data_IF_070635247842
#
_entry.id   IF_070635247842
#
_cell.length_a   1.000
_cell.length_b   1.000
_cell.length_c   1.000
_cell.angle_alpha   90.00
_cell.angle_beta   90.00
_cell.angle_gamma   90.00
#
_symmetry.space_group_name_H-M   'P 1'
#
loop_
_entity.id
_entity.type
_entity.pdbx_description
1 polymer ?
#
# COMPACT_ATOMS: atom_id res chain seq x y z
N UNK A 1 -22.87 65.10 -6.93
CA UNK A 1 -21.50 64.60 -8.05
C UNK A 1 -21.46 62.63 -7.01
N UNK A 2 -23.01 61.84 -6.48
CA UNK A 2 -22.85 60.97 -5.46
C UNK A 2 -23.81 60.00 -6.49
N UNK A 3 -24.30 60.22 -7.71
CA UNK A 3 -25.53 59.82 -8.10
C UNK A 3 -24.56 58.34 -9.30
N UNK A 4 -23.83 58.97 -9.91
CA UNK A 4 -23.13 58.35 -10.78
C UNK A 4 -21.85 57.19 -10.65
N UNK A 5 -21.59 57.71 -9.11
CA UNK A 5 -20.44 56.47 -8.64
C UNK A 5 -21.11 55.05 -8.30
N UNK A 6 -22.44 54.92 -7.88
CA UNK A 6 -23.01 53.87 -7.73
C UNK A 6 -23.65 53.10 -9.00
N UNK A 7 -24.22 53.94 -10.44
CA UNK A 7 -24.33 53.01 -11.49
C UNK A 7 -23.00 52.27 -11.74
N UNK A 8 -21.96 52.73 -11.75
CA UNK A 8 -20.50 52.27 -11.98
C UNK A 8 -20.34 51.14 -10.83
N UNK A 9 -20.43 51.28 -9.77
CA UNK A 9 -20.05 49.68 -8.91
C UNK A 9 -21.22 48.44 -8.88
N UNK A 10 -22.29 49.13 -9.32
CA UNK A 10 -23.22 48.37 -9.73
C UNK A 10 -22.95 47.41 -11.18
N UNK A 11 -22.21 47.99 -12.11
CA UNK A 11 -22.34 47.14 -13.38
C UNK A 11 -20.62 46.57 -13.27
N UNK A 12 -19.77 46.97 -12.63
CA UNK A 12 -18.73 46.51 -12.18
C UNK A 12 -18.82 44.87 -10.93
N UNK A 13 -19.91 44.95 -10.48
CA UNK A 13 -19.79 43.87 -9.63
C UNK A 13 -21.25 42.67 -10.44
N UNK A 14 -22.34 43.20 -11.54
CA UNK A 14 -22.54 42.46 -11.86
C UNK A 14 -21.15 41.92 -13.08
N UNK A 15 -20.17 42.46 -13.98
CA UNK A 15 -19.39 41.92 -14.72
C UNK A 15 -18.40 40.98 -13.82
N UNK A 16 -18.06 41.77 -12.66
CA UNK A 16 -17.51 40.31 -11.79
C UNK A 16 -18.29 38.67 -11.47
N UNK A 17 -19.43 39.05 -11.16
CA UNK A 17 -20.48 37.79 -11.29
C UNK A 17 -20.77 37.23 -12.50
N UNK A 18 -20.44 37.58 -14.01
CA UNK A 18 -19.97 36.51 -14.77
C UNK A 18 -19.18 36.10 -15.08
N UNK A 19 -17.72 36.48 -14.96
CA UNK A 19 -16.94 36.06 -14.73
C UNK A 19 -16.34 34.93 -13.74
N UNK A 20 -17.27 34.53 -12.73
CA UNK A 20 -17.39 33.31 -11.82
C UNK A 20 -18.29 32.22 -12.24
N UNK A 21 -18.49 32.47 -13.22
CA UNK A 21 -19.30 31.23 -13.41
C UNK A 21 -18.32 29.46 -13.52
N UNK A 22 -18.57 28.44 -13.05
CA UNK A 22 -18.12 27.68 -12.44
C UNK A 22 -17.52 26.80 -14.39
N UNK A 23 -16.42 27.32 -14.81
CA UNK A 23 -15.72 26.60 -15.93
C UNK A 23 -15.92 25.15 -15.86
N UNK A 24 -16.82 24.94 -16.01
CA UNK A 24 -17.07 23.40 -16.59
C UNK A 24 -15.71 22.94 -17.10
N UNK A 25 -14.68 22.17 -16.25
CA UNK A 25 -13.38 21.36 -16.83
C UNK A 25 -14.39 20.07 -17.80
N UNK A 26 -14.07 20.11 -19.17
CA UNK A 26 -14.41 19.50 -19.73
C UNK A 26 -12.86 18.15 -20.45
N UNK A 27 -12.88 17.35 -19.97
CA UNK A 27 -12.06 16.88 -20.70
C UNK A 27 -11.22 17.17 -22.48
N UNK A 28 -10.96 17.41 -23.02
CA UNK A 28 -10.03 17.64 -24.42
C UNK A 28 -10.86 16.20 -25.58
N UNK A 29 -11.60 16.16 -25.98
CA UNK A 29 -12.06 15.14 -27.17
C UNK A 29 -10.93 14.56 -27.77
N UNK A 30 -11.19 13.04 -27.34
CA UNK A 30 -10.38 12.56 -28.35
C UNK A 30 -10.02 12.51 -29.42
N UNK A 31 -8.76 12.91 -30.11
CA UNK A 31 -8.57 12.89 -31.91
C UNK A 31 -7.83 12.23 -31.88
N UNK A 32 -8.28 10.66 -32.24
CA UNK A 32 -7.53 9.85 -33.30
C UNK A 32 -6.82 8.76 -31.91
N UNK A 33 -6.64 7.37 -31.97
CA UNK A 33 -5.88 6.27 -31.57
C UNK A 33 -4.91 6.19 -31.46
N UNK A 34 -3.95 6.34 -30.49
CA UNK A 34 -2.53 7.13 -29.98
C UNK A 34 -1.82 5.41 -29.54
N UNK A 35 -1.02 5.38 -30.07
CA UNK A 35 -0.32 4.17 -29.65
C UNK A 35 0.31 4.08 -28.52
N UNK A 36 0.27 3.13 -27.71
CA UNK A 36 0.72 3.11 -26.09
C UNK A 36 1.52 1.87 -25.67
N UNK A 37 2.11 1.76 -24.44
CA UNK A 37 2.56 0.71 -23.87
C UNK A 37 1.50 1.10 -22.34
N UNK A 38 0.92 -0.46 -22.29
CA UNK A 38 0.57 -0.40 -20.45
C UNK A 38 2.07 -1.37 -20.37
N UNK A 39 1.49 -1.64 -19.26
CA UNK A 39 3.25 -2.43 -18.27
C UNK A 39 2.07 -3.47 -17.40
N UNK A 40 2.68 -4.57 -17.33
CA UNK A 40 2.53 -5.41 -16.25
C UNK A 40 3.96 -5.92 -15.34
N UNK A 41 4.26 -5.20 -14.54
CA UNK A 41 5.64 -5.00 -14.51
C UNK A 41 6.04 -5.81 -12.97
N UNK A 42 6.98 -6.51 -12.72
CA UNK A 42 7.31 -6.62 -10.92
C UNK A 42 7.74 -5.40 -10.52
N UNK A 43 7.48 -4.64 -9.34
CA UNK A 43 7.37 -3.51 -8.62
C UNK A 43 8.37 -4.45 -7.60
N UNK A 44 9.18 -5.05 -7.48
CA UNK A 44 10.15 -5.60 -6.29
C UNK A 44 9.29 -6.08 -5.55
N UNK A 45 7.86 -6.44 -5.25
CA UNK A 45 7.07 -7.51 -4.40
C UNK A 45 5.97 -8.11 -4.91
N UNK A 46 5.46 -7.56 -5.73
CA UNK A 46 4.04 -7.77 -6.72
C UNK A 46 4.23 -7.54 -8.24
N UNK A 47 3.32 -8.04 -8.65
CA UNK A 47 3.19 -7.50 -10.52
C UNK A 47 1.65 -6.16 -10.29
N UNK A 48 2.56 -5.52 -10.97
CA UNK A 48 1.67 -3.78 -11.16
C UNK A 48 2.01 -3.17 -12.46
N UNK A 49 0.62 -2.31 -12.55
CA UNK A 49 0.25 -2.27 -13.84
C UNK A 49 0.37 -0.59 -14.07
N UNK A 50 1.00 -0.09 -15.30
CA UNK A 50 1.31 0.94 -15.59
C UNK A 50 1.14 1.35 -17.12
N UNK A 51 0.51 2.90 -17.23
CA UNK A 51 0.47 2.97 -18.68
C UNK A 51 1.17 4.55 -18.90
N UNK A 52 1.76 3.93 -20.01
CA UNK A 52 3.48 4.88 -20.83
C UNK A 52 2.14 6.05 -22.09
N UNK A 53 1.92 6.58 -22.19
CA UNK A 53 1.23 7.70 -23.18
C UNK A 53 2.66 7.89 -23.94
N UNK A 54 2.30 8.65 -25.05
CA UNK A 54 2.74 8.80 -26.47
C UNK A 54 3.86 10.09 -25.63
N UNK A 55 3.93 10.45 -25.19
CA UNK A 55 4.22 11.91 -24.55
C UNK A 55 5.85 11.39 -23.63
N UNK A 56 5.46 10.06 -23.11
CA UNK A 56 6.74 9.72 -21.94
C UNK A 56 7.80 9.31 -23.25
N UNK A 57 8.75 9.45 -22.55
CA UNK A 57 9.80 8.99 -23.53
C UNK A 57 10.68 7.31 -23.03
N UNK A 58 10.51 7.60 -21.89
CA UNK A 58 11.32 6.23 -21.17
C UNK A 58 10.37 5.53 -20.27
N UNK A 59 10.79 4.05 -20.04
CA UNK A 59 10.01 3.13 -19.55
C UNK A 59 11.12 2.53 -18.45
N UNK A 60 10.62 2.08 -17.78
CA UNK A 60 12.13 1.79 -15.96
C UNK A 60 10.97 0.30 -15.99
N UNK A 61 11.92 -0.89 -15.56
CA UNK A 61 11.50 -2.13 -15.16
C UNK A 61 12.91 -2.55 -14.42
N UNK A 62 12.28 -3.20 -13.48
CA UNK A 62 13.20 -4.06 -12.49
C UNK A 62 14.04 -4.98 -13.27
N UNK A 63 15.75 -5.35 -12.73
CA UNK A 63 16.06 -6.57 -13.83
C UNK A 63 16.01 -7.99 -12.85
N UNK A 64 16.37 -8.71 -13.77
CA UNK A 64 15.93 -10.12 -12.97
C UNK A 64 14.64 -10.78 -13.16
N UNK A 65 13.91 -9.79 -12.94
CA UNK A 65 12.44 -10.41 -13.31
C UNK A 65 11.94 -10.25 -14.33
N UNK A 66 10.72 -11.24 -14.46
CA UNK A 66 9.92 -11.00 -15.94
C UNK A 66 8.92 -9.44 -16.31
N UNK A 67 8.52 -8.69 -17.15
CA UNK A 67 7.96 -7.54 -17.31
C UNK A 67 7.57 -7.76 -18.12
N UNK A 68 6.03 -7.04 -18.29
CA UNK A 68 5.48 -7.45 -19.62
C UNK A 68 4.93 -5.72 -20.06
N UNK A 69 5.26 -5.90 -21.59
CA UNK A 69 4.72 -4.66 -22.31
C UNK A 69 3.78 -4.81 -23.03
N UNK A 70 2.82 -4.40 -23.17
CA UNK A 70 1.75 -4.48 -24.28
C UNK A 70 1.67 -3.56 -24.72
N UNK A 71 0.86 -3.53 -26.06
CA UNK A 71 1.91 -2.60 -27.22
C UNK A 71 -0.01 -2.41 -27.55
N UNK A 72 -0.65 -1.31 -27.19
CA UNK A 72 -2.35 -1.21 -27.53
C UNK A 72 -2.36 -0.06 -28.57
N UNK A 73 -3.29 0.54 -29.20
CA UNK A 73 -4.05 1.46 -29.54
C UNK A 73 -4.97 1.84 -28.53
N UNK A 74 -5.45 2.61 -28.00
CA UNK A 74 -6.35 3.51 -27.24
C UNK A 74 -6.73 5.02 -27.91
N UNK A 75 -7.86 5.28 -26.89
CA UNK A 75 -7.96 6.92 -27.28
C UNK A 75 -7.03 7.10 -26.29
N UNK A 76 -6.32 8.72 -26.00
CA UNK A 76 -5.81 8.83 -24.85
C UNK A 76 -6.22 10.64 -24.94
N UNK A 77 -6.73 10.63 -23.45
CA UNK A 77 -7.15 12.31 -23.02
C UNK A 77 -5.93 13.43 -21.82
N UNK A 78 -6.14 13.97 -21.90
CA UNK A 78 -5.46 14.99 -20.18
C UNK A 78 -6.62 15.13 -19.67
N UNK A 79 -6.35 14.30 -18.33
CA UNK A 79 -6.93 14.63 -17.09
C UNK A 79 -6.78 15.62 -15.82
N UNK A 80 -7.12 16.81 -16.33
CA UNK A 80 -6.49 18.14 -15.75
C UNK A 80 -6.73 18.37 -14.01
N UNK A 81 -7.16 17.37 -13.43
CA UNK A 81 -7.22 17.33 -11.86
C UNK A 81 -6.11 16.65 -11.43
N UNK A 82 -5.56 15.59 -12.23
CA UNK A 82 -4.26 14.86 -11.62
C UNK A 82 -2.76 15.14 -12.64
N UNK A 83 -3.42 16.15 -13.39
CA UNK A 83 -2.44 16.59 -14.34
C UNK A 83 -1.36 15.20 -15.37
N UNK A 84 -2.57 14.55 -15.67
CA UNK A 84 -1.87 13.48 -16.35
C UNK A 84 -2.89 12.62 -17.25
N UNK A 85 -1.96 11.86 -18.30
CA UNK A 85 -2.69 11.33 -19.61
C UNK A 85 -3.34 10.02 -19.11
N UNK A 86 -4.61 10.38 -19.52
CA UNK A 86 -5.28 8.87 -19.29
C UNK A 86 -5.72 8.29 -20.44
N UNK A 87 -5.65 7.16 -20.27
CA UNK A 87 -6.28 5.79 -21.28
C UNK A 87 -7.82 5.57 -21.20
N UNK A 88 -8.54 5.84 -22.34
CA UNK A 88 -10.03 5.30 -22.11
C UNK A 88 -10.12 3.85 -22.94
N UNK A 89 -9.67 2.72 -22.13
CA UNK A 89 -9.67 1.34 -22.43
C UNK A 89 -10.83 0.99 -22.23
N UNK A 90 -11.97 1.52 -22.44
CA UNK A 90 -13.42 1.45 -22.32
C UNK A 90 -14.26 0.90 -24.00
N UNK A 91 -13.39 2.94 -24.10
CA UNK A 91 -13.64 3.24 -25.80
C UNK A 91 -13.07 2.58 -26.94
N UNK A 92 -11.59 2.09 -26.59
CA UNK A 92 -10.54 1.45 -27.51
C UNK A 92 -9.55 0.51 -26.96
N UNK A 93 -9.36 -0.52 -26.92
CA UNK A 93 -8.50 -1.42 -26.55
C UNK A 93 -8.06 -1.92 -27.44
N UNK A 94 -7.39 -2.33 -28.52
CA UNK A 94 -6.87 -2.98 -29.49
C UNK A 94 -4.91 -3.45 -29.40
N UNK A 95 -4.94 -4.58 -29.56
CA UNK A 95 -4.18 -4.95 -29.72
C UNK A 95 -2.95 -4.62 -31.18
N UNK A 96 -1.76 -4.50 -30.99
CA UNK A 96 -0.68 -4.17 -32.01
C UNK A 96 0.38 -4.91 -32.20
N UNK A 97 -0.12 -5.62 -32.96
CA UNK A 97 0.86 -6.82 -33.46
C UNK A 97 2.50 -6.45 -33.65
N UNK A 98 3.14 -7.67 -33.42
CA UNK A 98 4.89 -7.21 -34.17
C UNK A 98 5.78 -8.10 -33.24
N UNK A 99 7.37 -7.53 -33.49
CA UNK A 99 8.16 -7.72 -32.55
C UNK A 99 8.52 -6.71 -32.02
N UNK A 100 8.61 -6.89 -30.97
CA UNK A 100 9.66 -5.65 -29.82
C UNK A 100 11.17 -5.95 -30.05
N UNK A 101 12.15 -4.80 -30.80
CA UNK A 101 13.31 -4.89 -31.10
C UNK A 101 13.71 -4.25 -29.69
N UNK A 102 14.67 -5.15 -29.21
CA UNK A 102 15.51 -4.06 -28.33
C UNK A 102 17.10 -3.69 -28.67
N UNK A 103 17.19 -2.67 -28.58
CA UNK A 103 18.53 -2.00 -28.97
C UNK A 103 19.73 -1.54 -27.88
N UNK A 104 20.70 -1.53 -28.07
CA UNK A 104 21.69 -0.60 -27.38
C UNK A 104 22.24 0.05 -28.11
N UNK A 105 22.38 1.01 -28.73
CA UNK A 105 22.75 2.33 -29.16
C UNK A 105 22.12 2.40 -30.34
N UNK A 106 22.44 1.61 -31.29
CA UNK A 106 21.25 1.65 -33.00
C UNK A 106 21.85 0.01 -33.31
N UNK A 107 22.18 -0.76 -32.85
CA UNK A 107 22.59 -2.12 -32.65
C UNK A 107 21.24 -2.70 -32.03
N UNK A 108 20.34 -3.75 -32.97
CA UNK A 108 19.47 -4.85 -31.99
C UNK A 108 20.37 -5.69 -31.51
N UNK A 109 20.25 -5.93 -30.16
CA UNK A 109 20.55 -6.95 -29.32
C UNK A 109 19.86 -8.44 -29.13
N UNK A 110 18.59 -8.02 -29.43
CA UNK A 110 17.41 -9.02 -29.17
C UNK A 110 16.00 -8.66 -29.89
N UNK A 111 15.34 -9.56 -30.22
CA UNK A 111 13.67 -9.54 -30.52
C UNK A 111 13.16 -10.37 -29.83
N UNK A 112 11.84 -9.52 -29.46
CA UNK A 112 11.08 -10.61 -28.69
C UNK A 112 9.70 -11.02 -29.06
N UNK A 113 9.51 -11.92 -29.53
CA UNK A 113 7.63 -11.91 -29.53
C UNK A 113 6.90 -11.57 -28.91
N UNK A 114 5.48 -11.39 -28.86
CA UNK A 114 4.19 -11.26 -28.47
C UNK A 114 3.89 -12.85 -27.53
N UNK A 115 3.83 -12.72 -26.39
CA UNK A 115 3.29 -13.97 -25.67
C UNK A 115 2.28 -13.90 -25.09
N UNK A 116 1.78 -14.99 -24.85
CA UNK A 116 0.23 -14.80 -24.07
C UNK A 116 0.99 -14.93 -21.94
N UNK A 117 -0.02 -14.45 -21.84
CA UNK A 117 0.15 -14.68 -20.42
C UNK A 117 -0.81 -14.72 -18.84
N UNK A 118 -0.60 -14.83 -18.09
CA UNK A 118 -1.49 -14.76 -16.86
C UNK A 118 -0.64 -14.83 -15.85
N UNK A 119 -1.63 -13.50 -14.61
CA UNK A 119 -0.50 -13.59 -13.33
C UNK A 119 -1.70 -14.13 -12.72
N UNK A 120 -1.41 -15.06 -11.68
CA UNK A 120 -2.16 -15.70 -10.67
C UNK A 120 -1.71 -15.49 -9.00
N UNK A 121 -2.61 -15.45 -8.35
CA UNK A 121 -2.01 -15.63 -7.14
C UNK A 121 -3.17 -15.87 -6.00
N UNK A 122 -2.64 -16.59 -4.89
CA UNK A 122 -3.75 -16.72 -3.70
C UNK A 122 -4.42 -15.31 -2.96
N UNK A 123 -5.59 -14.87 -2.90
CA UNK A 123 -6.16 -14.29 -2.11
C UNK A 123 -5.76 -13.69 -0.85
N UNK A 124 -5.18 -14.80 -0.22
CA UNK A 124 -5.03 -15.19 1.53
C UNK A 124 -3.24 -14.64 1.14
N UNK A 125 -2.34 -14.98 0.61
CA UNK A 125 -1.11 -14.47 0.93
C UNK A 125 -0.66 -14.28 -0.73
N UNK A 126 -1.48 -13.00 -0.79
CA UNK A 126 -0.84 -12.55 -2.25
C UNK A 126 0.80 -12.05 -2.52
N UNK A 127 1.83 -11.59 -1.78
CA UNK A 127 3.05 -11.51 -1.71
C UNK A 127 3.60 -13.11 -2.20
N UNK A 128 3.77 -13.97 -1.34
CA UNK A 128 4.18 -15.23 -1.36
C UNK A 128 3.89 -16.01 -2.86
N UNK A 129 3.03 -15.77 -3.39
CA UNK A 129 1.79 -16.67 -4.16
C UNK A 129 1.67 -16.10 -5.71
N UNK A 130 2.31 -14.76 -5.58
CA UNK A 130 2.00 -13.54 -6.89
C UNK A 130 3.04 -14.74 -8.27
N UNK A 131 2.44 -14.88 -9.34
CA UNK A 131 3.16 -15.40 -10.45
C UNK A 131 3.15 -15.22 -11.39
N UNK A 132 3.98 -14.99 -12.27
CA UNK A 132 3.35 -14.01 -13.87
C UNK A 132 3.46 -15.77 -14.49
N UNK A 133 3.02 -16.19 -15.67
CA UNK A 133 3.36 -17.41 -16.27
C UNK A 133 3.43 -16.42 -17.89
N UNK A 134 3.78 -17.96 -18.75
CA UNK A 134 3.97 -17.37 -20.00
C UNK A 134 3.93 -18.25 -21.06
N UNK A 135 3.12 -18.06 -22.07
CA UNK A 135 3.45 -19.11 -23.38
C UNK A 135 2.13 -20.07 -22.80
N UNK A 136 2.78 -21.23 -23.42
CA UNK A 136 1.78 -22.96 -22.95
C UNK A 136 2.22 -22.71 -21.32
N UNK A 137 2.99 -22.02 -20.43
CA UNK A 137 2.61 -22.45 -19.09
C UNK A 137 1.27 -21.67 -18.72
N UNK A 138 0.92 -20.10 -19.30
CA UNK A 138 0.12 -19.52 -18.85
C UNK A 138 -1.51 -20.02 -19.62
N UNK A 139 -1.43 -20.80 -20.56
CA UNK A 139 -2.28 -21.18 -21.18
C UNK A 139 -2.99 -22.77 -20.05
N UNK A 140 -1.81 -23.45 -19.52
CA UNK A 140 -2.40 -24.24 -19.19
C UNK A 140 -2.68 -23.58 -17.42
N UNK A 141 -2.00 -22.71 -16.55
CA UNK A 141 -2.63 -22.01 -15.32
C UNK A 141 -4.10 -21.80 -15.48
N UNK A 142 -4.30 -21.26 -16.92
CA UNK A 142 -5.63 -21.07 -16.96
C UNK A 142 -6.56 -21.98 -16.89
N UNK A 143 -6.31 -22.74 -17.43
CA UNK A 143 -6.97 -24.07 -17.50
C UNK A 143 -7.37 -24.48 -16.26
N UNK A 144 -5.96 -24.74 -15.65
CA UNK A 144 -6.18 -25.03 -14.25
C UNK A 144 -7.60 -24.57 -13.29
N UNK A 145 -7.05 -23.38 -13.46
CA UNK A 145 -7.79 -21.98 -12.77
C UNK A 145 -9.24 -22.60 -13.19
N UNK A 146 -10.00 -22.47 -14.28
CA UNK A 146 -11.09 -22.82 -15.02
C UNK A 146 -11.42 -23.78 -14.18
N UNK A 147 -10.96 -24.74 -14.44
CA UNK A 147 -11.03 -26.04 -13.80
C UNK A 147 -11.47 -26.27 -12.58
N UNK A 148 -10.56 -25.52 -11.09
CA UNK A 148 -11.02 -25.52 -10.20
C UNK A 148 -11.93 -23.98 -9.92
N UNK A 149 -12.02 -23.32 -10.98
CA UNK A 149 -14.13 -22.42 -10.30
C UNK A 149 -14.88 -23.53 -11.06
N UNK A 150 -14.61 -24.42 -11.93
CA UNK A 150 -15.98 -25.04 -12.14
C UNK A 150 -16.15 -26.05 -11.15
N UNK A 151 -15.37 -26.95 -10.73
CA UNK A 151 -15.68 -27.77 -9.35
C UNK A 151 -16.07 -26.92 -8.17
N UNK A 152 -15.94 -25.97 -7.81
CA UNK A 152 -15.71 -25.16 -6.67
C UNK A 152 -17.70 -24.23 -6.91
N UNK A 153 -18.10 -24.23 -8.02
CA UNK A 153 -19.13 -23.91 -8.37
C UNK A 153 -20.10 -25.12 -8.02
N UNK A 154 -19.83 -26.47 -8.47
CA UNK A 154 -20.75 -27.52 -8.22
C UNK A 154 -20.65 -28.34 -6.59
N UNK A 155 -19.26 -27.48 -6.22
CA UNK A 155 -19.50 -27.70 -4.82
C UNK A 155 -19.90 -27.21 -3.46
N UNK A 156 -20.47 -25.69 -3.95
CA UNK A 156 -20.93 -24.72 -3.82
C UNK A 156 -23.01 -25.09 -4.27
N UNK A 157 -23.12 -25.60 -4.64
CA UNK A 157 -24.20 -26.40 -5.33
C UNK A 157 -24.67 -27.24 -4.41
N UNK A 158 -23.73 -27.84 -4.02
CA UNK A 158 -23.78 -29.04 -2.92
C UNK A 158 -24.08 -28.70 -1.84
N UNK A 159 -23.33 -27.69 -1.08
CA UNK A 159 -23.21 -27.34 0.04
C UNK A 159 -24.75 -26.44 0.27
N UNK A 160 -25.28 -25.72 -0.47
CA UNK A 160 -26.35 -25.28 -0.61
C UNK A 160 -27.46 -26.22 -0.16
N UNK A 161 -27.27 -27.47 -0.82
CA UNK A 161 -28.43 -28.76 -1.20
C UNK A 161 -28.44 -29.22 0.32
N UNK A 162 -27.07 -29.63 1.02
CA UNK A 162 -26.74 -29.83 1.92
C UNK A 162 -27.70 -29.06 3.37
N UNK A 163 -27.21 -27.72 2.87
CA UNK A 163 -27.53 -26.71 4.20
C UNK A 163 -29.25 -26.39 3.94
N UNK A 164 -29.85 -26.42 2.78
CA UNK A 164 -31.17 -27.15 2.65
C UNK A 164 -32.19 -27.81 3.41
N UNK A 165 -31.33 -29.34 3.66
CA UNK A 165 -31.44 -30.51 3.95
C UNK A 165 -31.94 -30.16 5.60
N UNK A 166 -30.23 -29.75 6.19
CA UNK A 166 -29.70 -29.84 7.10
C UNK A 166 -31.08 -28.67 7.73
N UNK A 167 -31.52 -27.60 7.16
CA UNK A 167 -32.45 -26.25 8.09
C UNK A 167 -33.18 -26.99 7.92
N UNK A 168 -34.69 -27.70 7.02
CA UNK A 168 -35.28 -28.11 7.05
C UNK A 168 -35.36 -29.53 8.63
N UNK A 169 -34.51 -30.43 8.85
CA UNK A 169 -34.01 -31.28 9.63
C UNK A 169 -34.09 -30.57 10.87
N UNK A 170 -33.30 -30.03 11.10
CA UNK A 170 -32.88 -29.39 12.32
C UNK A 170 -34.36 -28.46 12.55
N UNK A 171 -35.45 -27.84 11.78
CA UNK A 171 -36.60 -27.26 12.20
C UNK A 171 -37.90 -28.21 12.64
N UNK A 172 -37.42 -30.21 11.94
CA UNK A 172 -38.15 -30.77 12.80
C UNK A 172 -37.87 -31.42 13.75
N UNK A 173 -36.49 -31.73 14.51
CA UNK A 173 -36.15 -32.06 15.62
C UNK A 173 -36.01 -30.84 16.60
N UNK A 174 -35.95 -29.51 16.10
CA UNK A 174 -36.48 -28.45 17.62
C UNK A 174 -38.28 -28.79 17.84
N UNK A 175 -38.97 -29.18 16.92
CA UNK A 175 -40.20 -29.49 17.46
C UNK A 175 -39.96 -30.74 18.47
N UNK A 176 -39.25 -31.91 17.75
CA UNK A 176 -39.74 -32.99 18.76
C UNK A 176 -38.80 -32.86 20.06
N UNK A 177 -37.58 -32.31 19.85
CA UNK A 177 -37.06 -31.19 21.55
C UNK A 177 -38.24 -30.58 22.12
N UNK A 178 -38.94 -30.20 21.74
CA UNK A 178 -40.00 -28.82 22.44
C UNK A 178 -41.02 -30.12 22.79
N UNK A 179 -41.01 -31.11 22.29
CA UNK A 179 -42.26 -32.35 22.48
C UNK A 179 -41.11 -33.33 23.18
N UNK A 180 -39.90 -33.18 23.51
CA UNK A 180 -39.31 -33.93 24.82
C UNK A 180 -39.26 -35.70 23.94
N UNK A 181 -39.52 -35.84 22.76
CA UNK A 181 -38.96 -37.23 21.98
C UNK A 181 -37.42 -36.89 22.03
N UNK A 182 -37.09 -36.07 21.76
CA UNK A 182 -35.40 -35.94 21.25
C UNK A 182 -34.71 -35.03 22.67
N UNK A 183 -33.51 -35.39 22.86
CA UNK A 183 -32.46 -34.31 23.47
C UNK A 183 -31.60 -33.73 22.75
N UNK A 184 -30.65 -32.27 23.23
CA UNK A 184 -30.11 -31.60 22.44
C UNK A 184 -29.27 -32.32 22.01
N UNK A 185 -28.16 -33.43 21.75
CA UNK A 185 -27.49 -33.90 21.44
C UNK A 185 -27.52 -34.72 20.34
N UNK A 186 -28.89 -34.48 20.41
CA UNK A 186 -29.56 -35.47 18.90
C UNK A 186 -29.60 -34.23 18.01
N UNK A 187 -29.53 -33.36 17.81
CA UNK A 187 -30.13 -32.37 16.98
C UNK A 187 -28.98 -32.71 15.85
N UNK A 188 -29.29 -32.17 14.48
CA UNK A 188 -28.43 -32.51 13.65
C UNK A 188 -27.46 -31.61 13.63
N UNK A 189 -25.91 -31.91 13.25
CA UNK A 189 -25.28 -30.61 12.89
C UNK A 189 -25.11 -30.07 11.69
N UNK A 190 -24.91 -28.79 12.06
CA UNK A 190 -24.63 -27.90 10.66
C UNK A 190 -23.50 -29.21 9.45
N UNK A 191 -23.57 -28.75 8.51
CA UNK A 191 -22.95 -28.91 7.56
C UNK A 191 -21.71 -28.28 7.30
N UNK A 192 -20.20 -28.62 7.36
CA UNK A 192 -18.99 -27.96 7.53
C UNK A 192 -18.93 -26.85 6.62
N UNK A 193 -18.28 -25.69 6.33
CA UNK A 193 -18.68 -24.89 5.83
C UNK A 193 -17.97 -25.03 4.53
N UNK A 194 -18.33 -25.02 3.09
CA UNK A 194 -17.27 -24.50 2.01
C UNK A 194 -16.17 -24.00 1.98
N UNK A 195 -15.12 -24.00 1.96
CA UNK A 195 -13.85 -23.64 1.98
C UNK A 195 -13.77 -22.10 0.94
N UNK A 196 -13.78 -21.24 0.76
CA UNK A 196 -13.77 -20.23 -0.34
C UNK A 196 -12.41 -20.51 -1.32
N UNK A 197 -12.84 -20.53 -2.74
CA UNK A 197 -11.59 -20.36 -3.79
C UNK A 197 -10.76 -19.11 -3.87
N UNK A 198 -9.66 -19.50 -2.97
CA UNK A 198 -8.56 -18.20 -2.89
C UNK A 198 -8.41 -17.49 -3.94
N UNK A 199 -7.85 -18.38 -5.00
CA UNK A 199 -6.99 -18.42 -6.27
C UNK A 199 -7.37 -17.25 -7.04
N UNK A 200 -6.54 -16.39 -7.75
CA UNK A 200 -7.30 -15.68 -8.70
C UNK A 200 -6.17 -15.49 -9.67
N UNK A 201 -6.73 -15.34 -10.88
CA UNK A 201 -5.96 -15.42 -12.33
C UNK A 201 -6.62 -14.31 -13.02
N UNK A 202 -5.78 -13.59 -13.61
CA UNK A 202 -6.26 -12.68 -14.81
C UNK A 202 -6.66 -13.50 -16.39
N UNK A 203 -7.05 -13.23 -17.12
CA UNK A 203 -7.64 -13.81 -17.89
C UNK A 203 -5.83 -13.83 -18.83
N UNK A 204 -6.56 -14.91 -20.18
CA UNK A 204 -4.69 -14.50 -20.85
C UNK A 204 -5.12 -13.47 -22.34
N UNK A 205 -3.74 -12.84 -21.32
CA UNK A 205 -3.46 -11.45 -21.93
C UNK A 205 -2.20 -11.40 -23.01
N UNK A 206 -2.13 -10.33 -23.70
CA UNK A 206 -0.63 -10.35 -24.80
C UNK A 206 0.05 -9.79 -24.97
N UNK A 207 1.54 -9.65 -24.65
CA UNK A 207 2.32 -9.25 -24.85
C UNK A 207 4.07 -9.32 -24.69
N UNK A 208 4.66 -8.59 -24.83
CA UNK A 208 6.36 -8.50 -24.56
C UNK A 208 6.89 -8.61 -23.35
N UNK A 209 7.47 -10.19 -23.36
CA UNK A 209 8.23 -10.40 -21.92
C UNK A 209 9.73 -9.55 -21.63
N UNK A 210 10.19 -9.44 -21.24
CA UNK A 210 11.32 -8.37 -21.08
C UNK A 210 11.74 -8.63 -19.86
N UNK A 211 12.77 -9.46 -19.82
CA UNK A 211 13.75 -10.29 -18.16
C UNK A 211 15.39 -9.62 -19.44
N UNK A 212 15.59 -8.27 -18.85
CA UNK A 212 17.08 -7.90 -18.99
C UNK A 212 18.05 -8.11 -18.12
N UNK A 213 19.19 -7.83 -18.07
CA UNK A 213 20.11 -7.24 -17.19
C UNK A 213 20.50 -5.70 -16.79
N UNK A 214 20.43 -5.36 -15.74
CA UNK A 214 20.43 -3.89 -15.73
C UNK A 214 21.32 -2.99 -16.94
N UNK A 215 20.39 -2.09 -17.22
CA UNK A 215 21.05 -1.04 -18.15
C UNK A 215 20.42 -0.04 -18.85
N UNK A 216 21.06 0.63 -19.70
CA UNK A 216 19.93 1.14 -20.73
C UNK A 216 19.88 0.83 -22.00
N UNK A 217 18.63 1.20 -22.86
CA UNK A 217 18.56 0.40 -24.10
C UNK A 217 17.45 1.46 -24.41
N UNK A 218 17.02 1.29 -25.79
CA UNK A 218 16.39 1.56 -26.22
C UNK A 218 14.98 0.55 -27.18
N UNK A 219 13.80 0.52 -26.99
CA UNK A 219 13.23 0.03 -27.60
C UNK A 219 12.23 -0.04 -28.61
N UNK A 220 11.53 -0.47 -29.71
CA UNK A 220 11.07 -0.26 -30.78
C UNK A 220 10.14 -1.63 -31.02
N UNK A 221 8.54 -1.16 -31.89
CA UNK A 221 7.69 -2.25 -32.04
C UNK A 221 7.85 -2.02 -33.31
N UNK A 222 8.27 -3.15 -34.00
CA UNK A 222 8.49 -3.52 -35.43
C UNK A 222 7.10 -4.11 -35.97
N UNK A 223 6.28 -4.04 -36.96
CA UNK A 223 4.99 -4.86 -37.24
C UNK A 223 5.51 -5.77 -38.46
N UNK A 224 4.47 -7.01 -38.57
CA UNK A 224 4.90 -8.13 -39.96
C UNK A 224 4.78 -7.45 -40.75
N UNK A 225 4.71 -6.41 -41.27
CA UNK A 225 5.28 -5.84 -42.42
C UNK A 225 6.51 -4.79 -42.84
N UNK A 226 7.36 -4.90 -41.54
CA UNK A 226 8.72 -5.13 -41.36
C UNK A 226 8.85 -3.33 -40.81
N UNK A 227 7.99 -2.70 -40.49
CA UNK A 227 7.50 -1.27 -40.45
C UNK A 227 8.12 -0.76 -39.13
N UNK A 228 8.84 -0.23 -38.42
CA UNK A 228 8.50 0.68 -37.26
C UNK A 228 7.98 1.61 -37.11
N UNK A 229 6.70 1.46 -35.57
CA UNK A 229 5.80 2.27 -35.42
C UNK A 229 6.62 3.54 -34.82
N UNK A 230 6.61 4.60 -35.38
CA UNK A 230 7.62 5.91 -34.36
C UNK A 230 7.01 5.63 -33.03
N UNK A 231 6.08 6.18 -32.79
CA UNK A 231 5.54 6.27 -31.14
C UNK A 231 5.56 5.05 -30.44
N UNK A 232 6.41 3.91 -31.03
CA UNK A 232 7.05 3.19 -29.82
C UNK A 232 7.87 2.86 -29.55
N UNK A 233 8.87 3.82 -30.22
CA UNK A 233 9.62 3.99 -30.18
C UNK A 233 10.20 4.61 -28.02
N UNK A 234 11.09 4.30 -27.60
CA UNK A 234 11.11 4.31 -25.88
C UNK A 234 12.64 3.94 -25.65
N UNK A 235 13.34 5.03 -24.40
CA UNK A 235 13.99 4.57 -23.95
C UNK A 235 13.73 3.44 -22.73
N UNK A 236 14.58 2.14 -22.45
CA UNK A 236 14.09 1.67 -21.62
C UNK A 236 15.16 1.66 -20.67
N UNK A 237 14.84 1.41 -19.42
CA UNK A 237 16.07 1.59 -18.00
C UNK A 237 15.82 0.58 -17.41
N UNK A 238 16.43 -0.54 -17.55
CA UNK A 238 16.41 -1.81 -16.18
C UNK A 238 17.48 -1.44 -15.17
N UNK A 239 16.80 -1.76 -14.36
CA UNK A 239 17.53 -0.88 -12.78
C UNK A 239 17.32 -2.42 -11.73
N UNK A 240 18.26 -2.07 -10.67
CA UNK A 240 18.14 -3.04 -9.69
C UNK A 240 18.42 -2.21 -8.64
N UNK A 241 17.77 -2.79 -7.41
CA UNK A 241 17.90 -2.35 -5.63
C UNK A 241 19.67 -2.42 -5.41
N UNK A 242 19.69 -1.19 -4.57
CA UNK A 242 21.20 -0.81 -4.38
C UNK A 242 21.72 -1.47 -3.11
N UNK A 243 20.73 -1.31 -2.03
CA UNK A 243 20.56 -2.65 -0.94
C UNK A 243 19.46 -3.22 -0.57
N UNK A 244 19.86 -3.96 0.48
CA UNK A 244 18.47 -4.70 0.89
C UNK A 244 19.09 -4.42 2.73
N UNK A 245 17.68 -4.70 3.53
CA UNK A 245 17.37 -4.60 4.57
C UNK A 245 16.35 -4.74 5.34
N UNK A 246 16.31 -4.39 6.48
CA UNK A 246 15.33 -4.80 7.64
C UNK A 246 14.44 -3.57 7.60
N UNK A 247 13.22 -3.54 7.42
CA UNK A 247 12.88 -2.20 7.87
C UNK A 247 11.55 -2.70 9.23
N UNK A 248 10.72 -2.04 9.83
CA UNK A 248 9.72 -1.98 11.16
C UNK A 248 8.24 -1.48 10.66
N UNK A 249 7.06 -1.83 10.60
CA UNK A 249 6.13 -1.38 10.90
C UNK A 249 5.63 -1.44 12.30
N UNK A 250 5.36 -0.66 13.15
CA UNK A 250 5.15 -0.59 14.50
C UNK A 250 3.86 0.29 14.86
N UNK A 251 3.25 -0.30 15.56
CA UNK A 251 2.06 0.81 15.66
C UNK A 251 1.33 -0.45 17.56
N UNK A 252 0.21 0.59 17.96
CA UNK A 252 0.27 0.27 19.71
C UNK A 252 -1.22 -0.54 19.17
N UNK A 253 -1.61 -1.11 20.58
CA UNK A 253 -2.62 -1.58 20.34
C UNK A 253 -4.58 -0.92 20.41
N UNK A 254 -3.83 0.77 20.52
CA UNK A 254 -4.83 1.83 19.88
C UNK A 254 -5.03 2.35 18.86
N UNK A 255 -4.02 1.86 17.56
CA UNK A 255 -3.49 2.39 16.49
C UNK A 255 -3.19 1.58 15.54
N UNK A 256 -3.92 0.29 15.61
CA UNK A 256 -3.41 -0.51 14.82
C UNK A 256 -3.34 -0.39 13.16
N UNK A 257 -4.43 0.47 13.00
CA UNK A 257 -4.89 0.71 11.52
C UNK A 257 -3.56 1.74 11.19
N UNK A 258 -2.83 2.70 11.65
CA UNK A 258 -1.93 3.51 11.58
C UNK A 258 -0.63 3.34 11.90
N UNK A 259 0.24 2.23 11.52
CA UNK A 259 1.60 1.85 11.85
C UNK A 259 2.68 2.93 11.43
N UNK A 260 3.72 3.03 12.24
CA UNK A 260 4.69 3.79 12.30
C UNK A 260 5.89 3.21 11.45
N UNK A 261 6.08 3.56 10.30
CA UNK A 261 7.58 2.89 9.76
C UNK A 261 8.75 3.08 10.00
N UNK A 262 9.49 2.31 10.51
CA UNK A 262 10.87 2.37 10.96
C UNK A 262 12.20 1.57 9.65
N UNK A 263 12.04 2.86 8.97
CA UNK A 263 12.84 1.96 7.67
C UNK A 263 14.13 2.26 7.38
N UNK A 264 15.13 3.57 8.23
CA UNK A 264 16.73 3.68 7.74
C UNK A 264 16.90 2.45 9.31
N UNK A 265 18.41 1.98 9.49
CA UNK A 265 18.95 1.80 10.56
C UNK A 265 19.26 2.67 11.55
N UNK A 266 19.13 3.80 11.24
CA UNK A 266 18.88 4.94 12.21
C UNK A 266 18.25 5.58 12.56
N UNK A 267 16.72 5.26 11.95
CA UNK A 267 15.33 5.63 12.70
C UNK A 267 15.09 5.18 13.71
N UNK A 268 14.79 5.86 14.77
CA UNK A 268 14.56 5.61 16.35
C UNK A 268 12.94 5.27 16.43
N UNK A 269 12.64 4.42 17.14
CA UNK A 269 10.89 3.86 17.43
C UNK A 269 11.07 4.30 18.65
N UNK A 270 9.54 5.32 18.60
CA UNK A 270 8.83 6.17 19.50
C UNK A 270 8.27 5.62 20.78
N UNK A 271 8.20 5.04 21.72
CA UNK A 271 6.45 4.47 22.54
C UNK A 271 6.62 5.20 23.64
N UNK A 272 5.38 4.64 24.09
CA UNK A 272 4.57 5.75 25.45
C UNK A 272 5.20 4.38 27.04
N UNK A 273 5.43 4.81 27.99
CA UNK A 273 5.87 3.76 29.19
C UNK A 273 4.88 2.89 29.81
N UNK A 274 3.45 2.69 29.52
CA UNK A 274 2.58 1.80 30.13
C UNK A 274 1.66 1.36 28.89
N UNK A 275 2.26 1.41 27.48
CA UNK A 275 1.94 0.83 26.30
C UNK A 275 2.50 -0.42 25.73
N UNK A 276 1.49 -1.19 25.13
CA UNK A 276 1.79 -2.54 24.74
C UNK A 276 1.75 -2.02 23.05
N UNK A 277 2.85 -2.72 22.50
CA UNK A 277 3.35 -2.05 20.88
C UNK A 277 3.34 -3.79 20.31
N UNK A 278 3.60 -3.37 18.60
CA UNK A 278 3.78 -4.85 18.18
C UNK A 278 4.25 -4.27 16.89
N UNK A 279 5.67 -4.96 16.78
CA UNK A 279 6.19 -4.75 15.75
C UNK A 279 6.35 -5.76 14.60
N UNK A 280 6.00 -5.40 13.32
CA UNK A 280 6.18 -6.47 12.25
C UNK A 280 7.35 -6.18 10.87
N UNK A 281 8.16 -6.58 11.41
CA UNK A 281 9.72 -7.17 10.59
C UNK A 281 9.26 -7.53 9.04
N UNK A 282 10.22 -6.22 8.28
CA UNK A 282 9.74 -6.55 6.82
C UNK A 282 11.19 -6.60 5.95
N UNK A 283 10.89 -7.38 5.47
CA UNK A 283 12.44 -7.31 4.19
C UNK A 283 12.67 -6.36 3.44
N UNK A 284 13.08 -5.35 3.31
CA UNK A 284 12.92 -3.98 2.38
C UNK A 284 14.06 -3.60 0.97
N UNK A 285 13.77 -3.36 0.06
CA UNK A 285 14.59 -2.71 -0.72
C UNK A 285 14.86 -1.40 -1.13
N UNK A 286 16.46 -1.00 -1.28
CA UNK A 286 16.54 0.22 -1.33
C UNK A 286 16.49 0.78 -3.20
N UNK A 287 15.74 1.72 -3.48
CA UNK A 287 15.95 2.17 -5.22
C UNK A 287 16.14 3.52 -5.15
N UNK A 288 16.56 4.09 -6.79
CA UNK A 288 16.71 5.71 -6.63
C UNK A 288 15.05 5.36 -7.03
N UNK A 289 14.77 6.72 -6.44
CA UNK A 289 13.88 7.25 -6.18
C UNK A 289 12.68 7.45 -7.61
N UNK A 290 13.61 8.21 -8.31
CA UNK A 290 12.97 8.15 -9.65
C UNK A 290 12.64 7.05 -10.59
N UNK A 291 13.53 6.01 -10.90
CA UNK A 291 13.08 4.70 -10.97
C UNK A 291 12.33 3.73 -10.79
N UNK A 292 12.08 3.70 -9.29
CA UNK A 292 11.21 2.82 -8.92
C UNK A 292 9.72 3.68 -8.94
N UNK A 293 9.69 4.99 -8.79
CA UNK A 293 8.15 6.51 -9.11
C UNK A 293 7.85 6.05 -10.43
N UNK A 294 9.07 6.31 -11.35
CA UNK A 294 8.22 6.07 -12.19
C UNK A 294 7.91 5.16 -13.66
N UNK A 295 8.75 3.57 -12.64
CA UNK A 295 8.20 2.21 -13.06
C UNK A 295 6.45 2.48 -12.82
N UNK A 296 6.42 2.99 -11.94
CA UNK A 296 5.09 2.70 -10.73
C UNK A 296 3.95 3.68 -11.76
N UNK A 297 4.53 5.00 -11.84
CA UNK A 297 3.97 6.02 -12.48
C UNK A 297 4.89 6.45 -13.43
N UNK A 298 4.55 6.29 -14.79
CA UNK A 298 5.53 6.61 -15.84
C UNK A 298 5.82 8.26 -16.20
N UNK A 299 4.37 9.17 -16.07
CA UNK A 299 4.46 10.47 -16.16
C UNK A 299 4.74 11.50 -14.79
N UNK A 300 4.86 10.65 -13.61
CA UNK A 300 5.87 11.14 -12.53
C UNK A 300 6.62 12.27 -12.91
N UNK A 301 6.76 14.03 -12.41
CA UNK A 301 7.81 14.59 -12.53
C UNK A 301 8.27 14.92 -11.45
N UNK A 302 7.90 14.43 -9.85
CA UNK A 302 8.73 15.06 -8.70
C UNK A 302 10.08 14.79 -8.47
N UNK A 303 9.56 13.19 -8.27
CA UNK A 303 10.99 11.72 -8.76
C UNK A 303 12.16 12.55 -8.55
N UNK A 304 13.34 12.07 -8.42
CA UNK A 304 14.56 12.48 -8.37
C UNK A 304 15.58 11.50 -8.28
N UNK A 305 16.83 11.21 -8.93
CA UNK A 305 17.58 10.26 -9.54
C UNK A 305 18.68 10.38 -8.39
N UNK A 306 18.98 11.94 -7.19
CA UNK A 306 19.71 11.92 -6.41
C UNK A 306 19.05 11.12 -4.91
N UNK A 307 18.30 10.63 -5.44
CA UNK A 307 17.67 10.34 -4.21
C UNK A 307 17.27 8.60 -3.68
N UNK A 308 17.04 8.03 -2.75
CA UNK A 308 17.08 6.65 -2.66
C UNK A 308 15.62 6.87 -1.51
N UNK A 309 14.68 5.39 -1.85
CA UNK A 309 13.97 5.17 -1.32
C UNK A 309 13.41 3.55 -0.89
N UNK A 310 13.33 3.69 0.39
CA UNK A 310 13.01 1.84 0.92
C UNK A 310 12.05 1.73 0.64
N UNK A 311 11.58 0.44 -0.13
CA UNK A 311 10.26 -0.30 -0.28
C UNK A 311 10.32 -1.72 -0.12
N UNK A 312 9.33 -1.67 1.12
CA UNK A 312 8.76 -3.20 1.53
C UNK A 312 8.39 -3.98 0.64
N UNK A 313 8.93 -5.31 0.87
CA UNK A 313 8.77 -6.42 0.09
C UNK A 313 8.18 -7.52 0.27
N UNK A 314 8.26 -8.29 2.25
CA UNK A 314 8.08 -9.32 2.15
C UNK A 314 7.93 -9.65 3.22
N UNK A 315 7.45 -9.68 4.32
CA UNK A 315 7.44 -10.02 5.84
C UNK A 315 8.72 -10.96 6.26
N UNK A 316 9.45 -10.88 7.32
CA UNK A 316 10.13 -11.39 7.75
C UNK A 316 9.84 -12.55 8.26
N UNK A 317 10.69 -13.64 8.35
CA UNK A 317 9.73 -15.25 8.74
C UNK A 317 11.03 -15.68 9.39
N UNK A 318 10.26 -16.38 10.20
CA UNK A 318 11.57 -17.62 10.96
C UNK A 318 12.70 -16.48 11.48
N UNK A 319 12.36 -15.61 12.18
CA UNK A 319 13.27 -15.05 13.16
C UNK A 319 12.99 -14.42 14.49
N UNK A 320 13.76 -14.49 15.42
CA UNK A 320 13.47 -13.53 16.73
C UNK A 320 14.01 -12.55 17.00
N UNK A 321 13.18 -12.06 18.10
CA UNK A 321 13.74 -10.61 18.45
C UNK A 321 14.71 -10.30 19.66
N UNK A 322 15.77 -9.90 19.20
CA UNK A 322 16.16 -9.90 20.57
C UNK A 322 16.22 -8.45 21.12
N UNK A 323 15.87 -8.17 22.07
CA UNK A 323 15.30 -7.05 23.28
C UNK A 323 16.40 -6.97 24.68
N UNK A 324 16.99 -5.68 23.86
CA UNK A 324 18.13 -5.01 24.56
C UNK A 324 17.70 -4.22 25.48
N UNK A 325 17.71 -4.63 27.05
CA UNK A 325 17.64 -3.68 27.95
C UNK A 325 18.90 -3.26 28.67
N UNK A 326 18.48 -2.53 30.09
CA UNK A 326 19.84 -2.56 30.85
C UNK A 326 20.20 -3.27 31.88
N UNK A 327 19.44 -4.66 31.78
CA UNK A 327 19.56 -5.57 32.64
C UNK A 327 19.73 -6.99 31.83
N UNK A 328 20.28 -7.05 30.61
CA UNK A 328 20.46 -7.94 29.59
C UNK A 328 19.68 -7.90 28.62
N UNK A 329 20.12 -8.92 27.66
CA UNK A 329 19.10 -9.00 26.71
C UNK A 329 18.46 -10.03 26.41
N UNK A 330 17.24 -10.48 25.90
CA UNK A 330 15.82 -11.23 25.68
C UNK A 330 15.43 -11.46 25.15
N UNK A 331 14.98 -13.03 24.26
CA UNK A 331 14.65 -12.76 23.00
C UNK A 331 13.00 -13.30 23.46
N UNK A 332 12.41 -12.56 22.07
CA UNK A 332 10.97 -12.60 22.02
C UNK A 332 10.88 -13.39 20.55
N UNK A 333 9.77 -14.35 20.30
CA UNK A 333 9.24 -15.25 19.50
C UNK A 333 7.97 -14.20 18.56
N UNK A 334 8.25 -14.35 17.21
CA UNK A 334 7.06 -13.96 16.47
C UNK A 334 5.83 -14.93 16.18
N UNK A 335 5.03 -14.38 16.64
CA UNK A 335 3.24 -14.51 16.34
C UNK A 335 2.53 -13.85 15.98
N UNK A 336 1.25 -15.04 15.56
CA UNK A 336 -0.03 -14.54 14.96
C UNK A 336 -1.07 -13.77 15.85
N UNK A 337 -1.64 -12.59 15.45
CA UNK A 337 -2.42 -12.06 16.22
C UNK A 337 -3.95 -12.01 14.80
N UNK A 338 -4.95 -11.93 15.91
CA UNK A 338 -6.61 -11.89 15.19
C UNK A 338 -7.27 -10.10 16.06
N UNK A 339 -7.46 -9.53 15.04
CA UNK A 339 -8.43 -8.36 15.43
C UNK A 339 -9.70 -8.08 15.13
N UNK A 340 -10.43 -8.83 16.56
CA UNK A 340 -11.66 -9.11 16.52
C UNK A 340 -12.73 -7.68 16.79
N UNK A 341 -13.27 -7.37 15.76
CA UNK A 341 -14.08 -6.02 16.57
C UNK A 341 -15.23 -6.16 17.35
N UNK A 342 -15.19 -5.05 18.26
CA UNK A 342 -16.17 -5.21 19.34
C UNK A 342 -17.58 -5.02 18.96
N UNK A 343 -18.56 -5.85 19.10
CA UNK A 343 -19.93 -6.22 19.06
C UNK A 343 -20.55 -4.66 19.85
N UNK A 344 -20.98 -3.55 19.31
CA UNK A 344 -21.79 -2.55 20.06
C UNK A 344 -21.98 -0.99 19.46
N UNK A 345 -22.47 -0.49 20.19
CA UNK A 345 -22.54 1.21 19.65
C UNK A 345 -21.67 1.76 19.85
N UNK A 346 -20.62 1.50 19.64
CA UNK A 346 -19.40 2.01 19.97
C UNK A 346 -18.31 1.36 18.60
N UNK A 347 -18.15 2.03 17.94
CA UNK A 347 -16.33 1.12 17.14
C UNK A 347 -15.68 0.94 17.77
N UNK A 348 -14.81 -0.21 17.80
CA UNK A 348 -13.58 -0.71 18.79
C UNK A 348 -13.68 -1.95 18.25
N UNK A 349 -12.03 -2.33 18.66
CA UNK A 349 -11.61 -3.66 18.36
C UNK A 349 -10.27 -3.77 19.75
N UNK A 350 -10.36 -5.32 19.50
CA UNK A 350 -9.40 -5.59 20.44
C UNK A 350 -8.45 -6.87 19.63
N UNK A 351 -6.88 -6.81 19.85
CA UNK A 351 -5.82 -7.82 19.51
C UNK A 351 -5.93 -8.94 20.34
N UNK A 352 -5.99 -10.01 19.81
CA UNK A 352 -6.29 -11.65 20.39
C UNK A 352 -4.89 -12.14 20.13
N UNK A 353 -4.46 -13.18 20.58
CA UNK A 353 -3.37 -14.42 19.91
C UNK A 353 -4.61 -15.06 19.15
N UNK A 354 -3.83 -15.56 17.72
CA UNK A 354 -4.89 -16.36 16.70
C UNK A 354 -4.76 -17.52 17.07
N UNK A 355 -5.98 -18.23 17.19
CA UNK A 355 -6.25 -19.63 17.14
C UNK A 355 -6.72 -20.01 15.89
N UNK A 356 -6.24 -20.98 15.08
CA UNK A 356 -6.51 -21.72 14.15
C UNK A 356 -7.73 -22.91 14.01
N UNK A 357 -8.15 -22.99 15.13
CA UNK A 357 -9.56 -23.67 15.54
C UNK A 357 -10.65 -23.20 15.56
N UNK A 358 -10.97 -21.62 15.81
CA UNK A 358 -11.93 -20.84 16.06
C UNK A 358 -11.42 -19.62 15.02
N UNK A 359 -10.54 -19.66 14.36
CA UNK A 359 -10.34 -18.12 13.62
C UNK A 359 -10.59 -19.02 11.87
N UNK A 360 -10.69 -18.13 11.00
CA UNK A 360 -10.16 -18.40 9.72
C UNK A 360 -8.47 -18.14 9.49
N UNK A 361 -8.40 -17.13 9.63
CA UNK A 361 -6.84 -16.28 9.46
C UNK A 361 -5.94 -15.42 10.28
N UNK A 362 -5.40 -15.67 10.81
CA UNK A 362 -4.64 -14.31 11.29
C UNK A 362 -4.94 -12.89 10.88
N UNK A 363 -5.11 -11.65 11.09
CA UNK A 363 -5.16 -10.07 11.34
C UNK A 363 -3.31 -10.28 10.88
N UNK A 364 -2.87 -10.38 11.21
CA UNK A 364 -1.18 -10.15 11.34
C UNK A 364 -0.14 -11.31 12.32
N UNK A 365 0.97 -10.49 11.40
CA UNK A 365 2.03 -11.63 12.28
C UNK A 365 3.36 -10.99 12.56
N UNK A 366 3.67 -10.80 14.06
CA UNK A 366 4.21 -9.83 14.87
C UNK A 366 4.94 -9.70 16.15
N UNK A 367 5.81 -9.29 16.27
CA UNK A 367 6.83 -9.29 17.73
C UNK A 367 5.85 -8.47 19.31
N UNK A 368 5.03 -9.12 19.63
CA UNK A 368 4.49 -8.03 20.85
C UNK A 368 5.43 -7.56 22.01
N UNK A 369 5.37 -6.38 21.99
CA UNK A 369 6.29 -5.76 23.31
C UNK A 369 5.36 -5.39 24.44
N UNK A 370 5.56 -5.35 25.48
CA UNK A 370 5.06 -4.92 26.81
C UNK A 370 6.09 -4.15 27.43
N UNK A 371 5.51 -2.74 27.34
CA UNK A 371 6.78 -2.07 28.28
C UNK A 371 6.35 -1.68 29.78
N UNK A 372 5.84 -2.91 30.41
CA UNK A 372 5.22 -2.70 31.63
C UNK A 372 6.50 -3.64 32.60
N UNK A 373 6.62 -5.52 31.18
CA UNK A 373 7.86 -5.61 31.77
C UNK A 373 8.69 -5.31 31.25
N UNK A 374 9.18 -4.65 29.97
CA UNK A 374 10.69 -4.29 29.29
C UNK A 374 10.63 -2.65 29.89
N UNK A 375 10.41 -2.38 31.15
CA UNK A 375 10.44 -0.56 31.01
C UNK A 375 11.91 0.26 30.88
N UNK A 376 13.17 -0.34 31.10
CA UNK A 376 14.20 0.28 30.26
C UNK A 376 15.01 -0.79 28.60
N UNK A 377 13.86 -0.60 28.38
CA UNK A 377 14.33 -1.24 27.02
C UNK A 377 14.80 0.08 25.77
N UNK A 378 16.05 -0.51 25.70
CA UNK A 378 16.94 0.37 24.86
C UNK A 378 16.93 0.72 23.22
N UNK A 379 17.15 -0.61 22.39
CA UNK A 379 16.78 -1.36 21.52
C UNK A 379 16.25 -2.58 21.41
N UNK A 380 16.48 -2.68 19.12
CA UNK A 380 16.20 -4.19 19.35
C UNK A 380 16.78 -4.64 18.24
N UNK A 381 16.70 -5.59 18.31
CA UNK A 381 17.51 -6.63 16.18
C UNK A 381 17.29 -7.83 16.23
N UNK A 382 16.64 -7.85 14.79
CA UNK A 382 16.56 -9.62 14.87
C UNK A 382 17.54 -10.82 14.95
N UNK A 383 17.19 -11.94 15.30
CA UNK A 383 18.22 -13.39 14.68
C UNK A 383 17.68 -13.61 14.26
N UNK A 384 18.56 -14.51 13.24
CA UNK A 384 18.66 -15.33 12.09
C UNK A 384 17.94 -16.91 12.81
N UNK A 385 17.75 -17.96 11.49
CA UNK A 385 17.37 -19.28 11.70
C UNK A 385 18.98 -19.65 13.02
N UNK A 386 20.00 -18.97 12.76
CA UNK A 386 20.95 -19.76 13.78
C UNK A 386 21.44 -18.93 15.06
N UNK A 387 19.95 -17.94 15.07
CA UNK A 387 20.20 -17.26 16.18
C UNK A 387 21.92 -15.75 15.91
N UNK A 388 21.98 -15.33 14.61
CA UNK A 388 23.01 -14.41 14.87
C UNK A 388 21.85 -13.48 14.33
N UNK A 389 22.82 -12.12 14.75
CA UNK A 389 22.17 -10.77 14.62
C UNK A 389 22.00 -10.62 12.64
N UNK A 390 21.13 -10.19 12.34
CA UNK A 390 21.08 -9.38 11.26
C UNK A 390 21.23 -8.20 11.65
N UNK A 391 22.70 -7.22 10.75
CA UNK A 391 23.15 -6.05 11.06
C UNK A 391 22.11 -4.76 10.78
N UNK A 392 21.43 -5.22 9.77
CA UNK A 392 20.43 -3.96 9.17
C UNK A 392 18.98 -4.28 9.82
N UNK A 393 19.02 -5.15 10.84
CA UNK A 393 17.62 -4.92 11.80
C UNK A 393 17.71 -3.74 12.98
N UNK A 394 18.62 -3.56 13.31
CA UNK A 394 18.95 -3.26 14.72
C UNK A 394 18.25 -1.69 14.68
N UNK A 395 17.60 -1.00 16.00
CA UNK A 395 17.09 -0.30 15.72
C UNK A 395 16.79 0.38 17.59
N UNK A 396 16.97 1.33 17.90
CA UNK A 396 17.25 2.27 19.03
C UNK A 396 16.08 2.54 19.29
N UNK A 397 15.19 2.03 21.07
CA UNK A 397 13.44 2.43 21.05
C UNK A 397 14.08 3.69 22.27
N UNK A 398 13.71 4.61 22.10
CA UNK A 398 13.00 5.62 23.09
C UNK A 398 11.66 5.45 23.65
N UNK A 399 11.47 5.59 24.81
CA UNK A 399 10.15 5.64 26.12
C UNK A 399 10.32 6.90 26.64
N UNK A 400 9.48 7.42 25.60
CA UNK A 400 9.11 8.80 26.33
C UNK A 400 8.20 8.83 27.34
N UNK A 401 8.96 9.38 28.44
CA UNK A 401 8.12 9.87 30.01
C UNK A 401 7.19 11.03 29.59
N UNK A 402 5.82 11.11 29.73
CA UNK A 402 4.53 11.56 29.73
C UNK A 402 4.51 11.99 30.91
N UNK A 403 5.07 11.91 32.46
CA UNK A 403 4.56 12.06 33.62
C UNK A 403 4.91 13.90 33.96
N UNK A 404 5.67 13.98 33.00
CA UNK A 404 6.88 15.73 32.90
C UNK A 404 6.04 16.33 32.16
N UNK A 405 4.88 16.26 31.45
CA UNK A 405 4.39 17.34 30.06
C UNK A 405 3.68 18.20 31.11
N UNK A 406 3.48 18.10 32.31
CA UNK A 406 2.59 19.01 33.32
C UNK A 406 3.71 20.48 33.13
N UNK A 407 5.36 20.15 33.44
CA UNK A 407 6.08 20.88 33.53
C UNK A 407 5.91 22.16 32.24
N UNK A 408 5.34 21.69 31.15
CA UNK A 408 4.89 22.71 30.17
C UNK A 408 4.47 23.96 30.45
N UNK A 409 3.23 22.96 30.74
CA UNK A 409 2.11 24.51 31.35
C UNK A 409 2.64 25.63 32.11
N UNK A 410 3.48 25.88 33.40
CA UNK A 410 3.80 26.88 34.10
C UNK A 410 5.22 27.35 33.40
N UNK A 411 5.66 26.85 32.69
CA UNK A 411 6.92 27.10 31.94
C UNK A 411 6.43 27.86 31.08
N UNK A 412 5.23 27.59 29.68
CA UNK A 412 4.10 28.35 29.05
C UNK A 412 3.73 29.51 29.93
N UNK A 413 3.39 29.87 30.82
CA UNK A 413 2.88 30.53 32.18
C UNK A 413 3.58 31.49 32.30
N UNK A 414 5.02 31.39 32.28
CA UNK A 414 6.26 32.37 32.50
C UNK A 414 6.08 33.79 32.26
N UNK A 415 6.06 34.10 30.68
CA UNK A 415 5.46 35.39 30.15
C UNK A 415 4.55 36.25 30.53
N UNK A 416 3.32 35.40 31.13
CA UNK A 416 2.18 36.17 31.85
C UNK A 416 2.54 36.51 32.97
N UNK A 417 2.92 35.24 33.92
CA UNK A 417 3.54 35.87 35.27
C UNK A 417 4.75 37.13 35.35
N UNK A 418 5.39 36.78 34.52
CA UNK A 418 6.40 38.67 34.33
C UNK A 418 5.56 39.43 33.73
N UNK A 419 4.70 39.31 33.16
CA UNK A 419 4.11 40.49 32.54
C UNK A 419 3.15 41.14 33.77
N UNK A 420 2.41 40.23 34.19
CA UNK A 420 1.66 40.62 35.86
C UNK A 420 2.61 41.22 36.80
N UNK A 421 3.67 40.44 37.07
CA UNK A 421 4.43 41.16 37.94
C UNK A 421 5.12 42.24 37.76
N UNK A 422 5.40 43.05 36.09
CA UNK A 422 5.53 43.86 35.94
C UNK A 422 4.76 45.17 36.28
N UNK A 423 3.15 44.55 35.34
CA UNK A 423 2.32 45.72 35.81
C UNK A 423 2.16 45.79 37.12
N UNK A 424 2.02 45.27 38.18
CA UNK A 424 2.11 44.83 39.59
C UNK A 424 3.31 46.17 40.05
N UNK A 425 4.64 45.83 39.65
CA UNK A 425 5.39 46.62 40.29
C UNK A 425 5.14 48.21 39.38
N UNK A 426 4.65 48.37 38.46
CA UNK A 426 4.30 49.38 37.59
C UNK A 426 3.10 50.24 38.14
N UNK A 427 2.16 49.31 38.37
CA UNK A 427 0.80 50.19 39.41
C UNK A 427 1.43 50.70 40.78
N UNK A 428 2.31 49.64 42.05
CA UNK A 428 2.93 50.39 42.75
C UNK A 428 3.47 51.61 42.76
N UNK A 429 4.86 51.69 41.71
CA UNK A 429 5.35 53.60 41.33
C UNK A 429 4.19 54.18 41.30
N UNK A 430 2.79 53.95 40.48
CA UNK A 430 2.62 54.89 40.07
C UNK A 430 1.68 55.45 41.21
N UNK A 431 0.94 54.40 42.27
CA UNK A 431 0.24 55.01 43.43
C UNK A 431 0.78 55.68 44.10
N UNK A 432 2.35 55.68 44.32
CA UNK A 432 3.11 56.36 45.19
C UNK A 432 3.27 57.85 44.74
N UNK A 433 3.38 58.07 43.38
CA UNK A 433 3.48 59.18 43.08
C UNK A 433 2.09 60.10 43.16
N UNK A 434 0.80 59.00 43.40
CA UNK A 434 -0.39 60.22 43.61
C UNK A 434 -0.47 60.68 44.79
N UNK A 435 0.17 60.71 45.60
CA UNK A 435 0.25 60.75 47.15
C UNK A 435 1.02 62.44 47.66
N UNK A 436 1.74 62.76 46.06
CA UNK A 436 2.38 63.68 46.06
C UNK A 436 1.79 64.98 45.03
N UNK A 437 0.79 65.10 45.42
CA UNK A 437 -0.42 66.43 44.97
C UNK A 437 -1.11 67.60 45.74
N UNK A 438 -0.49 68.60 45.91
CA UNK A 438 -0.84 69.44 46.46
C UNK A 438 -2.60 69.75 46.07
N UNK A 439 -3.15 69.93 47.69
CA UNK A 439 -3.62 71.32 48.48
C UNK A 439 -4.33 72.01 47.23
#
# INVERSE_FOLDING_TARGET
MKMKFKKFFLVLLMACSVYCLPQSVYAQEPQELSFVYGTNHYDGAVYSSAFIPPVVDTVYLLADHPSILASRLTDVYYWPITNEYRADWDTANIIVEGQLEILRGNTVIDTVQMTEYVIQYNGLNLMDTIRLYLGEEAVKARENFEGLQAQYREDLYLYYQDMNEYRQGFQAALADLQAGLITEDELPEPPEPLQDLALFSTNLLWGFPINLPAGNYRIRLRTNDNEVIPESVKDLVIFEHQNEGIGYDVFSEERWSVPESAKNVNDVIYTLRDQIFFIEPYHQKQYVERYYVRMNNPQDSVSRVDRMIWVSHRSAENVSLSISTSSGDFIETLENYFVQQLAGSRLGYEIIPFDPETMNQPSFTAFRIDLQTWSNLKGIALLDQDGKIIETSQRDIHILNTDLNWLVYPLAGLPILLGLFMLSRRKRKVRNVKVVGVG
#
